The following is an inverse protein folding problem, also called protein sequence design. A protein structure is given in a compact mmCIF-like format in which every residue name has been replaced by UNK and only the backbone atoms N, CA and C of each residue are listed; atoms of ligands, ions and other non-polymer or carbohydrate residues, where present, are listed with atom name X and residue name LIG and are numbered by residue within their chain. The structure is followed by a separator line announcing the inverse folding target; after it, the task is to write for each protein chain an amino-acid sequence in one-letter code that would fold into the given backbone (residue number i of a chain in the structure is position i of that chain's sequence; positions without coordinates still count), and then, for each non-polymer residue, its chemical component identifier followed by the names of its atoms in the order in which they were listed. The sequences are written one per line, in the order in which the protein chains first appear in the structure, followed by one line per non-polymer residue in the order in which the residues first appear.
data_IF_856593014750
#
_entry.id   IF_856593014750
#
_cell.length_a   1.000
_cell.length_b   1.000
_cell.length_c   1.000
_cell.angle_alpha   90.00
_cell.angle_beta   90.00
_cell.angle_gamma   90.00
#
_symmetry.space_group_name_H-M   'P 1'
#
loop_
_entity.id
_entity.type
_entity.pdbx_description
1 polymer ?
#
# COMPACT_ATOMS: atom_id res chain seq x y z
N UNK A 1 -1.99 -21.59 7.09
CA UNK A 1 -2.55 -20.78 7.56
C UNK A 1 -3.92 -21.34 7.64
N UNK A 2 -4.28 -22.07 6.36
CA UNK A 2 -5.90 -22.72 6.56
C UNK A 2 -6.25 -23.30 7.84
N UNK A 3 -5.46 -24.11 8.01
CA UNK A 3 -5.96 -25.16 9.76
C UNK A 3 -6.50 -23.87 10.86
N UNK A 4 -5.16 -23.31 10.87
CA UNK A 4 -5.61 -22.17 12.02
C UNK A 4 -6.68 -20.97 11.52
N UNK A 5 -6.52 -20.44 10.81
CA UNK A 5 -8.25 -19.58 10.46
C UNK A 5 -9.53 -20.87 10.69
N UNK A 6 -9.36 -21.62 9.82
CA UNK A 6 -10.52 -22.67 11.16
C UNK A 6 -11.32 -22.99 11.90
N UNK A 7 -9.95 -23.05 12.93
CA UNK A 7 -9.96 -23.71 14.41
C UNK A 7 -10.82 -22.14 14.48
N UNK A 8 -9.77 -20.92 14.77
CA UNK A 8 -10.35 -19.41 15.24
C UNK A 8 -11.82 -19.53 14.88
N UNK A 9 -12.06 -19.83 13.07
CA UNK A 9 -13.76 -19.38 13.05
C UNK A 9 -14.86 -20.76 14.11
N UNK A 10 -14.38 -22.04 14.37
CA UNK A 10 -14.93 -22.81 15.11
C UNK A 10 -15.02 -22.42 16.85
N UNK A 11 -13.88 -21.75 17.38
CA UNK A 11 -13.75 -20.75 18.06
C UNK A 11 -14.84 -19.71 18.74
N UNK A 12 -14.68 -18.78 17.24
CA UNK A 12 -15.69 -17.81 17.27
C UNK A 12 -17.20 -18.21 17.07
N UNK A 13 -17.61 -19.70 17.36
CA UNK A 13 -18.92 -19.92 17.49
C UNK A 13 -19.22 -20.48 18.70
N UNK A 14 -18.28 -20.33 19.52
CA UNK A 14 -18.48 -20.96 20.97
C UNK A 14 -18.10 -19.32 21.76
N UNK A 15 -17.54 -18.42 21.32
CA UNK A 15 -16.98 -17.54 22.38
C UNK A 15 -16.84 -16.41 21.53
N UNK A 16 -17.49 -15.25 22.00
CA UNK A 16 -17.52 -13.85 21.36
C UNK A 16 -15.75 -13.60 20.76
N UNK A 17 -15.87 -12.86 19.42
CA UNK A 17 -14.63 -12.18 19.14
C UNK A 17 -14.41 -10.60 20.01
N UNK A 18 -15.22 -10.07 20.62
CA UNK A 18 -14.92 -9.27 21.51
C UNK A 18 -13.68 -9.33 23.28
N UNK A 19 -13.45 -10.39 23.09
CA UNK A 19 -12.23 -11.03 23.80
C UNK A 19 -11.04 -10.69 23.14
N UNK A 20 -10.94 -10.81 22.02
CA UNK A 20 -9.94 -9.81 21.26
C UNK A 20 -9.65 -8.64 21.53
N UNK A 21 -8.35 -8.34 21.70
CA UNK A 21 -7.79 -6.72 21.74
C UNK A 21 -7.73 -6.13 20.36
N UNK A 22 -8.16 -5.15 20.05
CA UNK A 22 -8.58 -4.39 18.81
C UNK A 22 -7.58 -4.41 17.69
N UNK A 23 -6.10 -4.72 18.31
CA UNK A 23 -4.89 -5.22 17.12
C UNK A 23 -5.30 -6.64 16.70
N UNK A 24 -5.28 -7.23 18.18
CA UNK A 24 -5.86 -9.21 17.01
C UNK A 24 -7.11 -9.00 16.51
N UNK A 25 -8.24 -8.13 16.39
CA UNK A 25 -9.41 -8.40 15.66
C UNK A 25 -8.65 -7.90 14.62
N UNK A 26 -7.70 -6.54 14.06
CA UNK A 26 -7.51 -5.96 13.10
C UNK A 26 -6.70 -6.99 12.77
N UNK A 27 -5.81 -7.75 13.03
CA UNK A 27 -4.58 -8.58 12.59
C UNK A 27 -5.59 -9.90 12.05
N UNK A 28 -6.26 -10.39 12.63
CA UNK A 28 -7.21 -11.42 12.28
C UNK A 28 -8.15 -11.40 10.81
N UNK A 29 -8.31 -10.41 10.50
CA UNK A 29 -8.99 -9.78 9.51
C UNK A 29 -8.17 -9.49 8.24
N UNK A 30 -6.65 -9.18 8.33
CA UNK A 30 -5.82 -8.77 8.01
C UNK A 30 -5.53 -10.39 6.97
N UNK A 31 -4.75 -11.22 8.25
CA UNK A 31 -4.77 -12.76 7.87
C UNK A 31 -5.87 -13.20 6.97
N UNK A 32 -6.78 -13.27 7.43
CA UNK A 32 -7.97 -13.45 5.82
C UNK A 32 -7.95 -13.50 5.05
N UNK A 33 -7.91 -11.92 5.09
CA UNK A 33 -7.88 -11.27 3.38
C UNK A 33 -6.11 -11.81 3.03
N UNK A 34 -4.87 -11.72 3.76
CA UNK A 34 -4.21 -12.36 2.77
C UNK A 34 -4.23 -13.92 2.48
N UNK A 35 -4.47 -14.86 3.39
CA UNK A 35 -5.07 -15.89 2.80
C UNK A 35 -5.75 -16.27 1.88
N UNK A 36 -6.91 -15.40 1.73
CA UNK A 36 -8.06 -15.56 0.38
C UNK A 36 -7.16 -14.75 -1.18
N UNK A 37 -6.30 -13.99 -0.16
CA UNK A 37 -5.47 -13.41 -1.94
C UNK A 37 -4.27 -14.71 -2.24
N UNK A 38 -3.82 -15.37 -0.94
CA UNK A 38 -2.98 -16.19 -1.03
C UNK A 38 -3.51 -17.68 -2.44
N UNK A 39 -4.68 -18.05 -1.76
CA UNK A 39 -5.74 -18.73 -2.23
C UNK A 39 -6.00 -18.67 -3.56
N UNK A 40 -6.05 -17.19 -3.98
CA UNK A 40 -6.68 -17.07 -5.75
C UNK A 40 -5.49 -17.04 -6.10
N UNK A 41 -4.33 -16.69 -6.00
CA UNK A 41 -3.34 -16.80 -6.74
C UNK A 41 -2.49 -18.22 -7.38
N UNK A 42 -2.73 -19.01 -6.20
CA UNK A 42 -2.59 -20.49 -6.20
C UNK A 42 -3.27 -20.48 -7.33
N UNK A 43 -4.60 -20.51 -7.03
CA UNK A 43 -5.83 -21.60 -7.89
C UNK A 43 -5.50 -21.05 -9.60
N UNK A 44 -5.03 -19.57 -9.84
CA UNK A 44 -5.36 -19.00 -11.36
C UNK A 44 -4.00 -19.13 -11.37
N UNK A 45 -2.59 -19.89 -10.52
CA UNK A 45 -1.72 -19.72 -11.11
C UNK A 45 -0.78 -18.55 -11.38
N UNK A 46 -0.95 -17.68 -10.62
CA UNK A 46 -0.34 -15.97 -11.17
C UNK A 46 0.22 -15.72 -9.71
N UNK A 47 1.36 -14.98 -9.70
CA UNK A 47 1.95 -13.91 -8.90
C UNK A 47 1.62 -12.69 -8.69
N UNK A 48 0.35 -12.24 -9.23
CA UNK A 48 0.03 -10.76 -9.06
C UNK A 48 -1.50 -10.85 -8.59
N UNK A 49 -1.44 -9.90 -7.54
CA UNK A 49 -3.25 -9.42 -7.17
C UNK A 49 -2.91 -8.71 -6.96
N UNK A 50 -4.04 -7.59 -7.06
CA UNK A 50 -4.44 -6.35 -6.87
C UNK A 50 -4.42 -6.40 -5.12
N UNK A 51 -4.02 -4.82 -4.88
CA UNK A 51 -3.99 -4.55 -3.36
C UNK A 51 -3.20 -5.61 -2.13
N UNK A 52 -2.26 -6.61 -3.07
CA UNK A 52 -1.40 -7.43 -2.50
C UNK A 52 -0.97 -7.26 -0.99
N UNK A 53 -1.20 -7.89 -0.06
CA UNK A 53 -0.63 -7.86 1.67
C UNK A 53 0.43 -8.39 1.55
N UNK A 54 1.71 -7.63 1.83
CA UNK A 54 2.58 -8.39 2.04
C UNK A 54 3.07 -7.76 3.81
N UNK A 55 2.20 -7.57 4.53
CA UNK A 55 2.76 -7.14 5.79
C UNK A 55 1.83 -7.36 6.74
N UNK A 56 1.19 -8.15 7.50
CA UNK A 56 0.62 -8.10 8.31
C UNK A 56 0.39 -6.77 9.09
N UNK A 57 1.38 -6.15 9.78
CA UNK A 57 2.01 -5.39 10.67
C UNK A 57 1.32 -4.21 10.22
N UNK A 58 1.66 -3.87 8.74
CA UNK A 58 1.67 -3.06 7.70
C UNK A 58 0.75 -3.40 6.59
N UNK A 59 -0.37 -3.38 6.49
CA UNK A 59 -1.35 -3.80 5.20
C UNK A 59 -1.75 -2.99 4.28
N UNK A 60 -1.43 -1.54 4.50
CA UNK A 60 -1.61 -0.94 3.60
C UNK A 60 -0.28 -0.26 2.74
N UNK A 61 0.86 -1.44 2.81
CA UNK A 61 2.17 -1.39 1.90
C UNK A 61 1.93 -2.34 0.95
N UNK A 62 2.30 -1.34 -0.70
CA UNK A 62 1.98 -2.07 -1.81
C UNK A 62 3.61 -2.48 -2.51
N UNK A 63 3.57 -3.31 -3.16
CA UNK A 63 4.83 -3.85 -3.33
C UNK A 63 4.72 -2.66 -5.25
N UNK A 64 5.49 -2.26 -5.40
CA UNK A 64 6.10 -1.67 -6.10
C UNK A 64 7.21 -2.10 -7.22
N UNK A 65 7.02 -2.92 -8.56
CA UNK A 65 7.56 -3.56 -9.53
C UNK A 65 8.64 -2.43 -10.11
N UNK A 66 9.79 -2.16 -10.01
CA UNK A 66 10.87 -1.64 -10.40
C UNK A 66 11.52 -2.53 -11.43
N UNK A 67 12.08 -2.13 -12.64
CA UNK A 67 12.66 -2.90 -13.87
C UNK A 67 14.14 -3.31 -13.67
N UNK A 68 14.66 -2.97 -12.49
CA UNK A 68 16.13 -3.34 -11.76
C UNK A 68 16.16 -4.81 -11.24
N UNK A 69 17.53 -5.24 -12.63
CA UNK A 69 17.60 -7.02 -12.21
C UNK A 69 17.60 -7.30 -10.53
N UNK A 70 18.20 -6.47 -9.84
CA UNK A 70 19.02 -6.91 -8.48
C UNK A 70 17.56 -6.22 -7.56
N UNK A 71 16.72 -5.83 -8.04
CA UNK A 71 15.65 -5.22 -6.90
C UNK A 71 14.39 -5.08 -7.70
N UNK A 72 13.92 -6.33 -8.07
CA UNK A 72 12.58 -6.03 -8.61
C UNK A 72 11.15 -5.60 -8.42
N UNK A 73 11.33 -5.29 -6.78
CA UNK A 73 10.02 -4.70 -6.19
C UNK A 73 10.75 -3.88 -5.08
N UNK A 74 9.72 -2.99 -5.07
CA UNK A 74 10.61 -1.76 -3.62
C UNK A 74 9.00 -1.59 -2.79
N UNK A 75 9.35 -0.97 -1.61
CA UNK A 75 8.14 -1.20 -0.31
C UNK A 75 8.60 -0.08 0.24
N UNK A 76 7.44 1.07 0.33
CA UNK A 76 7.46 2.05 0.72
C UNK A 76 6.97 3.18 0.41
N UNK A 77 6.27 4.15 0.86
CA UNK A 77 5.87 5.92 0.54
C UNK A 77 6.38 6.25 -0.98
N UNK A 78 5.82 6.29 -2.11
CA UNK A 78 5.93 7.28 -2.65
C UNK A 78 5.76 8.83 -2.47
N UNK A 79 6.73 9.37 -2.55
CA UNK A 79 6.55 11.01 -1.92
C UNK A 79 7.18 12.18 -3.38
N UNK A 80 5.83 13.03 -3.63
CA UNK A 80 6.84 14.09 -4.67
C UNK A 80 6.94 14.94 -4.04
N UNK A 81 8.04 15.97 -4.04
CA UNK A 81 8.36 17.50 -3.69
C UNK A 81 8.95 17.46 -4.41
N UNK A 82 8.05 19.90 -4.19
CA UNK A 82 8.93 20.80 -5.06
C UNK A 82 9.78 21.69 -3.97
N UNK A 83 10.49 21.94 -4.76
CA UNK A 83 11.64 22.83 -4.43
C UNK A 83 11.68 24.38 -4.75
N UNK A 84 10.86 25.01 -3.87
CA UNK A 84 10.86 26.56 -4.86
C UNK A 84 12.27 27.26 -3.58
N UNK A 85 13.01 27.85 -4.40
CA UNK A 85 13.99 28.89 -4.04
C UNK A 85 14.43 27.53 -2.76
N UNK A 86 15.03 28.11 -1.78
CA UNK A 86 14.79 27.25 -0.72
C UNK A 86 14.11 26.51 0.58
N UNK A 87 12.93 26.24 -0.21
CA UNK A 87 12.44 25.80 1.10
C UNK A 87 11.65 24.36 0.12
N UNK A 88 11.45 23.32 0.74
CA UNK A 88 11.00 22.37 0.02
C UNK A 88 8.68 21.64 0.21
N UNK A 89 8.75 21.62 -0.23
CA UNK A 89 7.39 21.31 -0.33
C UNK A 89 6.58 19.75 -0.14
N UNK A 90 5.92 19.28 0.27
CA UNK A 90 5.19 18.16 0.42
C UNK A 90 4.04 18.03 -0.70
N UNK A 91 3.93 17.66 -1.89
CA UNK A 91 2.99 17.89 -2.91
C UNK A 91 1.68 16.65 -2.66
N UNK A 92 2.87 15.33 -2.78
CA UNK A 92 1.71 14.20 -2.65
C UNK A 92 2.87 13.12 -1.79
N UNK A 93 2.17 12.37 -0.97
CA UNK A 93 2.13 11.22 -0.02
C UNK A 93 1.50 9.96 -0.86
N UNK A 94 1.65 8.89 -1.17
CA UNK A 94 1.40 7.75 -1.74
C UNK A 94 2.06 6.82 -1.08
N UNK A 95 0.79 5.48 -0.93
CA UNK A 95 1.55 3.61 -1.12
C UNK A 95 1.47 3.08 -2.31
N UNK A 96 0.51 3.85 -3.66
CA UNK A 96 0.44 3.54 -4.45
C UNK A 96 1.62 4.33 -5.43
N UNK A 97 2.10 3.32 -6.81
CA UNK A 97 2.74 4.41 -7.52
C UNK A 97 1.97 4.96 -8.24
N UNK A 98 2.46 6.13 -8.62
CA UNK A 98 2.29 7.06 -9.54
C UNK A 98 3.02 7.24 -10.33
N UNK A 99 2.45 7.66 -11.44
CA UNK A 99 3.38 8.48 -12.86
C UNK A 99 3.55 9.45 -12.85
N UNK A 100 5.16 9.88 -12.33
CA UNK A 100 5.67 10.71 -12.16
C UNK A 100 5.80 12.49 -13.05
N UNK A 101 5.78 11.66 -14.57
CA UNK A 101 5.08 12.65 -15.62
C UNK A 101 3.71 13.48 -15.74
N UNK A 102 2.89 12.60 -14.60
CA UNK A 102 1.75 13.08 -14.99
C UNK A 102 1.24 14.29 -13.21
N UNK A 103 2.22 13.69 -12.72
CA UNK A 103 2.92 14.31 -11.39
C UNK A 103 3.67 15.45 -11.61
N UNK A 104 4.14 15.73 -12.16
CA UNK A 104 5.28 16.96 -12.66
C UNK A 104 4.05 17.77 -13.32
N UNK A 105 3.28 17.69 -14.12
CA UNK A 105 2.05 18.90 -14.71
C UNK A 105 2.05 19.12 -13.46
N UNK A 106 0.65 18.51 -12.70
CA UNK A 106 0.09 18.98 -11.22
C UNK A 106 0.72 19.52 -10.62
N UNK A 107 2.16 19.41 -10.22
CA UNK A 107 2.96 19.96 -9.82
C UNK A 107 3.28 21.23 -10.04
N UNK A 108 3.60 21.48 -11.07
CA UNK A 108 3.85 22.65 -11.70
C UNK A 108 2.47 23.32 -12.08
N UNK A 109 1.84 23.02 -12.34
CA UNK A 109 0.00 23.70 -12.12
C UNK A 109 -0.45 24.49 -10.44
N UNK A 110 -0.65 23.18 -9.68
CA UNK A 110 -0.38 23.53 -8.36
C UNK A 110 0.33 25.02 -7.91
N UNK A 111 1.80 24.93 -8.31
CA UNK A 111 2.86 25.63 -7.99
C UNK A 111 2.27 27.04 -8.26
N UNK A 112 1.93 27.17 -9.92
CA UNK A 112 1.60 28.31 -10.23
C UNK A 112 0.39 29.28 -9.92
N UNK A 113 -0.39 28.33 -9.09
CA UNK A 113 -1.71 28.50 -8.70
C UNK A 113 -1.49 29.12 -7.06
N UNK A 114 -0.42 28.44 -6.19
CA UNK A 114 0.12 28.90 -4.94
C UNK A 114 1.21 30.02 -4.71
N UNK A 115 1.91 29.54 -5.67
CA UNK A 115 2.97 30.86 -6.13
C UNK A 115 3.11 31.87 -6.78
N UNK A 116 2.56 31.95 -7.53
CA UNK A 116 2.30 32.59 -8.94
C UNK A 116 3.90 32.00 -9.34
N UNK A 117 4.80 31.10 -9.78
CA UNK A 117 5.89 30.38 -10.11
C UNK A 117 5.95 30.12 -11.70
N UNK A 118 6.63 30.69 -12.03
CA UNK A 118 6.71 30.91 -14.07
C UNK A 118 8.30 29.44 -14.14
N UNK A 119 8.24 28.81 -14.19
CA UNK A 119 8.78 27.36 -14.25
C UNK A 119 9.16 27.61 -16.07
N UNK A 120 10.01 28.64 -16.48
CA UNK A 120 10.23 28.56 -18.25
C UNK A 120 11.12 27.39 -18.21
N UNK A 121 10.79 26.64 -18.81
CA UNK A 121 10.85 25.13 -19.30
C UNK A 121 11.63 25.29 -20.24
#
# INVERSE_FOLDING_TARGET
MARNLRIIAELAQRQPLSLLSRKQDWDLLVIQELYRQQRAMYERRTHRIEDRIVSISQPHLRPMVRGKASAPVEFGAKVSVSMIKSYAFWERLSWDGFHEGVTLIETLEACRKHFGCFFNL
#
